data_IF_286851834294
#
_entry.id   IF_286851834294
#
_cell.length_a   1.000
_cell.length_b   1.000
_cell.length_c   1.000
_cell.angle_alpha   90.00
_cell.angle_beta   90.00
_cell.angle_gamma   90.00
#
_symmetry.space_group_name_H-M   'P 1'
#
loop_
_entity.id
_entity.type
_entity.pdbx_description
1 polymer ?
#
# COMPACT_ATOMS: atom_id res chain seq x y z
N UNK A 1 -5.12 -10.25 -16.54
CA UNK A 1 -5.32 -10.93 -15.37
C UNK A 1 -3.97 -11.60 -14.54
N UNK A 2 -2.75 -11.36 -13.95
CA UNK A 2 -2.22 -11.83 -13.03
C UNK A 2 -2.42 -12.12 -12.12
N UNK A 3 -2.65 -13.33 -11.35
CA UNK A 3 -3.47 -12.92 -9.90
C UNK A 3 -2.13 -13.58 -9.03
N UNK A 4 -1.40 -12.98 -9.06
CA UNK A 4 -0.09 -13.39 -8.31
C UNK A 4 -0.56 -13.21 -6.80
N UNK A 5 -0.78 -14.44 -6.24
CA UNK A 5 -1.06 -15.07 -4.81
C UNK A 5 -0.24 -13.85 -3.72
N UNK A 6 -1.14 -13.01 -3.59
CA UNK A 6 -0.80 -11.59 -2.74
C UNK A 6 -0.62 -12.40 -1.05
N UNK A 7 1.35 -12.29 -0.33
CA UNK A 7 1.49 -13.07 0.51
C UNK A 7 0.49 -12.64 1.67
N UNK A 8 -0.30 -13.63 2.41
CA UNK A 8 -0.55 -13.10 3.54
C UNK A 8 -0.50 -12.47 4.88
N UNK A 9 0.28 -11.26 4.39
CA UNK A 9 0.71 -10.50 5.25
C UNK A 9 -0.61 -9.58 6.26
N UNK A 10 0.25 -9.40 7.71
CA UNK A 10 -0.50 -9.48 8.55
C UNK A 10 -1.85 -8.04 8.51
N UNK A 11 -1.12 -7.17 7.49
CA UNK A 11 -1.76 -5.38 7.35
C UNK A 11 -2.70 -5.62 6.38
N UNK A 12 -2.99 -6.95 5.58
CA UNK A 12 -3.93 -7.42 4.47
C UNK A 12 -5.70 -7.05 5.40
N UNK A 13 -5.81 -7.04 6.44
CA UNK A 13 -6.84 -7.42 7.32
C UNK A 13 -7.23 -5.61 7.53
N UNK A 14 -6.56 -4.66 6.91
CA UNK A 14 -6.72 -3.37 7.50
C UNK A 14 -7.13 -2.54 5.75
N UNK A 15 -6.96 -3.35 4.81
CA UNK A 15 -7.39 -2.85 3.40
C UNK A 15 -8.33 -2.09 3.35
N UNK A 16 -9.77 -2.64 4.13
CA UNK A 16 -11.02 -2.00 3.99
C UNK A 16 -11.05 -0.50 4.71
N UNK A 17 -10.38 -0.63 5.88
CA UNK A 17 -10.39 0.79 6.76
C UNK A 17 -9.54 1.30 6.17
N UNK A 18 -8.03 1.25 5.77
CA UNK A 18 -7.63 2.29 4.74
C UNK A 18 -7.74 2.86 3.83
N UNK A 19 -8.91 2.02 2.83
CA UNK A 19 -9.35 2.94 1.51
C UNK A 19 -10.77 3.71 1.88
N UNK A 20 -11.82 3.18 2.98
CA UNK A 20 -12.70 3.86 3.73
C UNK A 20 -12.28 5.58 4.13
N UNK A 21 -11.11 5.41 5.09
CA UNK A 21 -10.56 6.58 5.68
C UNK A 21 -10.20 7.57 4.36
N UNK A 22 -9.21 7.01 3.34
CA UNK A 22 -9.31 7.85 2.31
C UNK A 22 -9.87 8.39 1.10
N UNK A 23 -10.99 7.41 1.59
CA UNK A 23 -12.35 8.36 0.24
C UNK A 23 -13.11 8.68 1.26
N UNK A 24 -13.09 8.78 2.73
CA UNK A 24 -13.96 9.40 3.19
C UNK A 24 -13.38 11.30 3.68
N UNK A 25 -11.95 11.12 3.91
CA UNK A 25 -10.96 12.01 4.74
C UNK A 25 -10.08 12.73 3.41
N UNK A 26 -9.65 11.80 2.61
CA UNK A 26 -8.77 12.24 1.87
C UNK A 26 -7.00 11.91 2.18
N UNK A 27 -7.19 11.77 3.71
CA UNK A 27 -5.79 11.42 4.39
C UNK A 27 -6.00 10.05 5.46
N UNK A 28 -5.22 9.05 6.13
CA UNK A 28 -5.11 7.92 6.49
C UNK A 28 -3.82 8.03 7.61
N UNK A 29 -3.80 7.81 8.54
CA UNK A 29 -2.22 7.54 9.31
C UNK A 29 -2.64 5.43 9.81
N UNK A 30 -1.52 5.13 9.16
CA UNK A 30 -1.52 3.78 9.46
C UNK A 30 -0.63 3.78 10.32
N UNK A 31 -1.10 3.21 11.51
CA UNK A 31 0.00 2.20 12.53
C UNK A 31 0.09 0.47 12.34
N UNK A 32 1.23 0.30 12.23
CA UNK A 32 1.10 -1.14 12.20
C UNK A 32 3.21 -1.66 12.69
N UNK A 33 3.10 -3.02 13.08
CA UNK A 33 4.34 -3.10 13.81
C UNK A 33 4.89 -3.41 12.07
N UNK A 34 6.41 -3.43 12.82
CA UNK A 34 7.76 -3.76 11.34
C UNK A 34 7.44 -5.34 11.17
N UNK A 35 7.93 -5.67 9.86
CA UNK A 35 7.25 -6.32 9.16
C UNK A 35 6.35 -6.76 9.03
N UNK A 36 4.98 -6.57 9.36
CA UNK A 36 3.45 -6.94 9.06
C UNK A 36 3.12 -6.53 7.15
N UNK A 37 4.12 -6.23 6.59
CA UNK A 37 3.89 -5.82 5.22
C UNK A 37 3.13 -4.59 4.67
N UNK A 38 3.20 -3.25 5.42
CA UNK A 38 2.76 -2.14 5.34
C UNK A 38 2.98 -1.46 4.26
N UNK A 39 4.51 -1.49 3.89
CA UNK A 39 5.34 -0.63 2.88
C UNK A 39 5.12 -1.33 1.47
N UNK A 40 4.39 -3.09 0.93
CA UNK A 40 4.49 -3.64 0.36
C UNK A 40 3.19 -3.63 -0.01
N UNK A 41 1.99 -3.64 0.85
CA UNK A 41 0.63 -3.71 0.55
C UNK A 41 0.00 -2.09 0.49
N UNK A 42 0.21 -1.42 1.52
CA UNK A 42 -0.65 -0.53 1.30
C UNK A 42 -0.49 0.22 -0.20
N UNK A 43 0.59 0.91 -1.01
CA UNK A 43 0.85 1.35 -1.96
C UNK A 43 -0.14 -0.08 -2.86
N UNK A 44 -0.37 -0.94 -3.05
CA UNK A 44 -0.81 -2.00 -4.09
C UNK A 44 -2.50 -2.07 -3.85
N UNK A 45 -2.30 -1.71 -2.26
CA UNK A 45 -4.39 -1.16 -1.98
C UNK A 45 -4.54 -0.36 -2.57
N UNK A 46 -3.90 1.13 -2.54
CA UNK A 46 -3.76 2.48 -3.69
C UNK A 46 -4.35 1.93 -4.98
N UNK A 47 -3.09 1.60 -5.55
CA UNK A 47 -2.98 1.35 -6.80
C UNK A 47 -4.43 0.59 -7.67
N UNK A 48 -4.58 -0.94 -6.82
CA UNK A 48 -6.15 -1.55 -7.40
C UNK A 48 -7.00 -0.92 -6.91
N UNK A 49 -7.38 0.17 -6.49
CA UNK A 49 -8.92 0.61 -5.84
C UNK A 49 -8.88 2.08 -6.65
N UNK A 50 -10.23 1.98 -6.85
CA UNK A 50 -10.89 3.29 -7.62
C UNK A 50 -11.39 4.72 -7.00
N UNK A 51 -9.86 4.40 -6.00
CA UNK A 51 -10.10 6.26 -5.55
C UNK A 51 -8.97 6.86 -6.34
N UNK A 52 -8.34 6.69 -7.30
CA UNK A 52 -7.16 7.58 -8.19
C UNK A 52 -7.89 7.29 -9.55
N UNK A 53 -7.30 8.28 -10.50
CA UNK A 53 -7.55 8.22 -12.20
C UNK A 53 -6.54 7.18 -12.54
N UNK A 54 -7.27 6.05 -13.71
CA UNK A 54 -6.28 4.98 -14.36
C UNK A 54 -4.68 5.71 -14.92
N UNK A 55 -4.62 6.82 -14.98
CA UNK A 55 -3.48 7.88 -15.23
C UNK A 55 -2.47 8.08 -14.16
N UNK A 56 -3.10 7.71 -13.00
CA UNK A 56 -2.45 8.35 -11.65
C UNK A 56 -1.27 7.38 -11.52
N UNK A 57 -0.34 8.09 -11.00
CA UNK A 57 1.00 7.26 -10.08
C UNK A 57 0.98 7.04 -8.62
N UNK A 58 0.94 6.22 -7.58
CA UNK A 58 1.26 5.93 -6.23
C UNK A 58 2.71 6.50 -5.75
N UNK A 59 2.79 7.21 -5.26
CA UNK A 59 4.25 7.77 -4.96
C UNK A 59 4.68 7.11 -3.39
N UNK A 60 5.77 6.29 -3.58
CA UNK A 60 6.10 6.02 -2.02
C UNK A 60 7.18 6.40 -1.26
N UNK A 61 7.69 7.25 -0.57
CA UNK A 61 8.32 7.48 0.00
C UNK A 61 9.17 6.60 1.45
N UNK A 62 10.36 6.73 1.20
CA UNK A 62 11.13 6.34 2.37
C UNK A 62 12.65 7.33 2.92
N UNK A 63 12.74 7.17 4.15
CA UNK A 63 13.87 7.69 5.07
C UNK A 63 15.01 7.51 4.39
N UNK A 64 15.60 6.12 3.41
CA UNK A 64 16.39 5.62 3.44
C UNK A 64 16.56 5.26 2.09
N UNK A 65 17.69 5.55 0.82
CA UNK A 65 17.92 5.15 -0.12
C UNK A 65 17.66 3.16 -0.76
N UNK A 66 18.00 2.22 0.55
CA UNK A 66 18.13 1.22 0.55
C UNK A 66 16.56 0.33 0.83
N UNK A 67 16.02 0.97 1.94
CA UNK A 67 14.86 0.93 1.71
C UNK A 67 13.70 1.22 0.67
N UNK A 68 14.10 2.45 -0.14
CA UNK A 68 13.27 2.52 -1.23
C UNK A 68 13.12 1.67 -2.11
N UNK A 69 14.32 1.12 -2.81
CA UNK A 69 14.88 0.22 -3.80
C UNK A 69 14.33 -1.14 -3.34
N UNK A 70 14.55 -1.44 -2.00
CA UNK A 70 14.10 -2.97 -1.57
C UNK A 70 12.40 -2.33 -1.99
N UNK A 71 11.79 -1.72 -1.22
CA UNK A 71 10.46 -2.32 -1.55
C UNK A 71 10.15 -1.83 -2.95
N UNK A 72 10.99 -0.89 -3.75
CA UNK A 72 10.59 -1.15 -5.70
C UNK A 72 10.70 -2.45 -5.91
N UNK A 73 11.62 -3.35 -5.15
CA UNK A 73 12.19 -4.25 -5.98
C UNK A 73 10.90 -6.16 -5.78
N UNK A 74 10.06 -5.46 -4.63
CA UNK A 74 9.18 -6.21 -4.60
C UNK A 74 8.08 -6.30 -4.92
N UNK A 75 7.38 -5.00 -5.31
CA UNK A 75 6.12 -4.50 -6.27
C UNK A 75 6.01 -5.21 -7.23
#
# INVERSE_FOLDING_TARGET
>A
MSTNPTPKLPFSAGRTALLSALAEFGAAVVHAPPGTGKTTLAPQFLADADLIAPDQRVIVTQPRRVAARSAAARL
#
